data_IF_666587050411
#
_entry.id   IF_666587050411
#
_cell.length_a   1.000
_cell.length_b   1.000
_cell.length_c   1.000
_cell.angle_alpha   90.00
_cell.angle_beta   90.00
_cell.angle_gamma   90.00
#
_symmetry.space_group_name_H-M   'P 1'
#
loop_
_entity.id
_entity.type
_entity.pdbx_description
1 polymer ?
#
# COMPACT_ATOMS: atom_id res chain seq x y z
N UNK A 1 -21.05 40.72 -19.73
CA UNK A 1 -21.09 39.69 -18.04
C UNK A 1 -21.20 38.13 -18.92
N UNK A 2 -20.19 37.14 -19.11
CA UNK A 2 -19.70 36.14 -19.88
C UNK A 2 -20.39 35.02 -18.45
N UNK A 3 -21.14 34.90 -18.48
CA UNK A 3 -21.19 33.51 -17.84
C UNK A 3 -20.34 31.61 -18.28
N UNK A 4 -19.63 31.86 -17.05
CA UNK A 4 -18.78 30.68 -17.26
C UNK A 4 -19.83 29.49 -17.53
N UNK A 5 -19.16 28.57 -18.52
CA UNK A 5 -19.72 27.15 -18.36
C UNK A 5 -18.75 26.23 -19.26
N UNK A 6 -17.52 26.03 -18.00
CA UNK A 6 -16.34 24.96 -18.13
C UNK A 6 -17.26 23.87 -19.50
N UNK A 7 -16.99 22.86 -20.18
CA UNK A 7 -17.21 22.00 -20.66
C UNK A 7 -17.44 20.64 -19.88
N UNK A 8 -19.23 20.73 -20.01
CA UNK A 8 -19.88 20.00 -18.61
C UNK A 8 -19.47 18.18 -19.08
N UNK A 9 -18.94 17.70 -20.33
CA UNK A 9 -18.57 16.89 -20.93
C UNK A 9 -17.12 15.86 -20.44
N UNK A 10 -16.23 17.08 -19.78
CA UNK A 10 -15.07 16.57 -19.74
C UNK A 10 -14.21 16.30 -21.07
N UNK A 11 -14.43 16.47 -21.87
CA UNK A 11 -13.50 16.41 -23.17
C UNK A 11 -12.81 17.92 -23.69
N UNK A 12 -11.31 17.72 -24.65
CA UNK A 12 -10.64 18.99 -25.11
C UNK A 12 -10.79 18.15 -26.18
N UNK A 13 -11.13 19.07 -26.99
CA UNK A 13 -10.18 19.54 -28.87
C UNK A 13 -8.50 19.37 -28.65
N UNK A 14 -8.20 17.93 -29.54
CA UNK A 14 -6.55 18.67 -30.04
C UNK A 14 -6.63 19.76 -31.38
N UNK A 15 -5.50 20.49 -31.27
CA UNK A 15 -5.34 21.02 -32.82
C UNK A 15 -5.60 19.98 -33.80
N UNK A 16 -5.41 18.54 -33.58
CA UNK A 16 -5.58 17.63 -34.79
C UNK A 16 -7.29 17.47 -34.82
N UNK A 17 -8.00 18.18 -34.19
CA UNK A 17 -9.44 18.08 -34.54
C UNK A 17 -9.90 16.68 -33.98
N UNK A 18 -8.83 16.07 -33.11
CA UNK A 18 -9.50 14.54 -32.29
C UNK A 18 -9.83 14.88 -30.68
N UNK A 19 -10.65 14.22 -30.58
CA UNK A 19 -10.93 14.41 -28.91
C UNK A 19 -10.32 13.60 -28.06
N UNK A 20 -9.82 14.81 -26.54
CA UNK A 20 -9.21 13.63 -25.85
C UNK A 20 -9.84 13.80 -24.25
N UNK A 21 -10.51 12.92 -23.63
CA UNK A 21 -10.78 13.25 -22.08
C UNK A 21 -10.15 13.82 -21.69
N UNK A 22 -10.38 14.86 -20.74
CA UNK A 22 -10.19 15.70 -19.89
C UNK A 22 -8.96 15.12 -18.54
N UNK A 23 -10.12 13.99 -18.25
CA UNK A 23 -9.50 12.70 -17.57
C UNK A 23 -8.18 12.17 -18.10
N UNK A 24 -7.93 12.22 -19.28
CA UNK A 24 -6.46 11.20 -19.93
C UNK A 24 -5.77 12.34 -20.41
N UNK A 25 -5.81 13.87 -19.29
CA UNK A 25 -4.89 15.15 -19.40
C UNK A 25 -4.04 14.87 -17.96
N UNK A 26 -5.31 14.91 -17.03
CA UNK A 26 -4.38 14.89 -15.88
C UNK A 26 -3.92 13.74 -15.24
N UNK A 27 -2.41 13.29 -15.74
CA UNK A 27 -2.00 12.27 -14.66
C UNK A 27 -2.34 11.40 -13.15
N UNK A 28 -3.90 11.28 -13.24
CA UNK A 28 -4.25 11.08 -11.99
C UNK A 28 -5.23 9.80 -11.68
N UNK A 29 -5.50 8.97 -12.55
CA UNK A 29 -6.49 8.24 -12.34
C UNK A 29 -5.47 6.99 -11.29
N UNK A 30 -6.00 7.13 -9.76
CA UNK A 30 -5.88 6.52 -8.84
C UNK A 30 -6.55 5.02 -8.70
N UNK A 31 -5.38 4.33 -9.37
CA UNK A 31 -5.84 2.75 -10.16
C UNK A 31 -6.28 1.86 -8.95
N UNK A 32 -5.85 2.49 -7.67
CA UNK A 32 -5.89 1.71 -6.56
C UNK A 32 -5.93 0.01 -6.20
N UNK A 33 -5.48 0.00 -7.70
CA UNK A 33 -5.34 -1.60 -7.82
C UNK A 33 -3.76 -2.24 -7.63
N UNK A 34 -4.07 -3.03 -6.67
CA UNK A 34 -3.04 -4.19 -6.34
C UNK A 34 -2.04 -4.80 -7.46
N UNK A 35 -0.80 -4.07 -7.37
CA UNK A 35 0.50 -4.18 -8.23
C UNK A 35 1.18 -5.24 -7.60
N UNK A 36 1.24 -5.81 -6.78
CA UNK A 36 1.71 -6.57 -6.17
C UNK A 36 1.45 -7.47 -4.36
N UNK A 37 1.32 -8.42 -3.64
CA UNK A 37 1.26 -9.21 -2.97
C UNK A 37 2.18 -9.97 -2.58
N UNK A 38 1.88 -10.17 -0.98
CA UNK A 38 2.72 -11.27 -0.58
C UNK A 38 2.35 -11.15 1.26
N UNK A 39 2.76 -12.37 1.64
CA UNK A 39 2.07 -13.19 3.06
C UNK A 39 3.61 -13.05 4.16
N UNK A 40 3.65 -12.65 5.02
CA UNK A 40 5.15 -13.12 6.16
C UNK A 40 3.90 -13.96 7.31
N UNK A 41 4.40 -15.72 6.63
CA UNK A 41 3.81 -16.75 7.76
C UNK A 41 4.50 -16.78 8.83
N UNK A 42 3.79 -16.18 10.19
CA UNK A 42 4.17 -16.12 11.29
C UNK A 42 3.54 -18.01 11.93
N UNK A 43 4.21 -18.93 12.58
CA UNK A 43 4.05 -20.10 13.47
C UNK A 43 4.47 -19.16 14.94
N UNK A 44 4.15 -20.04 16.14
CA UNK A 44 4.11 -19.85 17.73
C UNK A 44 5.68 -19.52 17.25
N UNK A 45 6.13 -18.46 18.20
CA UNK A 45 7.53 -18.21 17.87
C UNK A 45 7.62 -16.76 19.29
N UNK A 46 9.21 -16.77 18.84
CA UNK A 46 9.66 -15.75 20.43
C UNK A 46 9.34 -14.38 19.48
N UNK A 47 9.54 -13.39 20.48
CA UNK A 47 9.67 -12.04 20.11
C UNK A 47 10.49 -11.57 19.17
N UNK A 48 10.54 -10.51 18.22
CA UNK A 48 11.56 -9.80 17.23
C UNK A 48 11.61 -11.06 16.27
N UNK A 49 11.10 -12.02 15.89
CA UNK A 49 11.01 -13.08 14.71
C UNK A 49 10.40 -12.00 13.89
N UNK A 50 11.91 -12.20 12.60
CA UNK A 50 11.74 -11.42 11.27
C UNK A 50 10.98 -12.90 10.04
N UNK A 51 10.11 -11.72 9.79
CA UNK A 51 9.50 -12.33 8.29
C UNK A 51 9.88 -11.61 6.99
N UNK A 52 10.55 -11.78 6.09
CA UNK A 52 10.57 -10.81 4.60
C UNK A 52 9.24 -11.24 3.74
N UNK A 53 9.25 -10.01 2.83
CA UNK A 53 8.47 -10.31 2.00
C UNK A 53 8.94 -9.49 0.70
N UNK A 54 9.36 -10.02 -0.63
CA UNK A 54 9.75 -9.41 -1.97
C UNK A 54 8.99 -9.23 -2.15
N UNK A 55 8.40 -8.43 -3.12
CA UNK A 55 7.39 -7.82 -3.89
C UNK A 55 8.17 -7.23 -5.27
N UNK A 56 7.41 -7.85 -6.17
CA UNK A 56 7.95 -6.86 -7.74
C UNK A 56 6.49 -6.36 -8.41
N UNK A 57 6.21 -5.36 -7.75
CA UNK A 57 5.20 -3.99 -8.62
C UNK A 57 4.97 -5.11 -9.81
N UNK A 58 3.76 -5.11 -10.29
CA UNK A 58 3.71 -5.01 -12.11
C UNK A 58 3.18 -4.38 -12.57
N UNK A 59 3.46 -4.19 -13.81
CA UNK A 59 2.00 -2.99 -14.58
C UNK A 59 3.54 -1.98 -14.91
N UNK A 60 2.71 -0.84 -15.78
CA UNK A 60 3.55 0.33 -15.75
C UNK A 60 3.31 1.60 -14.97
N UNK A 61 3.91 1.13 -13.37
CA UNK A 61 3.73 1.74 -12.58
C UNK A 61 4.22 3.56 -12.56
N UNK A 62 3.20 4.32 -13.16
CA UNK A 62 3.11 5.36 -13.57
C UNK A 62 2.91 6.34 -12.13
N UNK A 63 2.63 6.02 -11.05
CA UNK A 63 1.75 6.98 -9.90
C UNK A 63 2.25 6.97 -8.51
N UNK A 64 2.20 7.69 -7.85
CA UNK A 64 3.03 6.85 -6.41
C UNK A 64 2.03 5.41 -5.51
N UNK A 65 3.31 4.58 -4.92
CA UNK A 65 2.99 3.34 -4.35
C UNK A 65 2.33 3.94 -2.70
N UNK A 66 1.18 2.72 -2.30
CA UNK A 66 1.08 2.79 -0.66
C UNK A 66 0.89 1.29 -0.31
N UNK A 67 1.73 0.90 0.40
CA UNK A 67 1.50 0.14 1.11
C UNK A 67 0.13 -0.26 2.19
N UNK A 68 -0.56 -1.40 1.55
CA UNK A 68 -1.39 -1.77 2.74
C UNK A 68 -0.83 -3.44 3.97
N UNK A 69 -0.91 -3.38 4.83
CA UNK A 69 -0.83 -4.04 5.72
C UNK A 69 -2.00 -4.53 6.57
N UNK A 70 -2.51 -6.05 6.66
CA UNK A 70 -3.73 -6.68 7.46
C UNK A 70 -2.45 -7.42 8.55
N UNK A 71 -2.74 -7.35 9.72
CA UNK A 71 -2.42 -8.01 11.06
C UNK A 71 -3.49 -8.53 12.00
N UNK A 72 -3.75 -9.69 11.58
CA UNK A 72 -4.34 -10.47 12.10
C UNK A 72 -4.28 -10.69 13.38
N UNK A 73 -3.27 -10.90 13.92
CA UNK A 73 -2.74 -11.47 15.41
C UNK A 73 -3.04 -10.19 16.11
N UNK A 74 -4.11 -10.81 17.60
CA UNK A 74 -4.06 -9.89 18.84
C UNK A 74 -3.24 -10.17 19.69
N UNK A 75 -2.37 -10.82 19.56
CA UNK A 75 -1.44 -10.90 20.50
C UNK A 75 -0.27 -10.15 20.66
N UNK A 76 0.51 -9.73 19.43
CA UNK A 76 1.63 -8.82 19.45
C UNK A 76 1.34 -7.61 18.23
N UNK A 77 2.02 -6.37 18.38
CA UNK A 77 2.02 -4.96 17.77
C UNK A 77 2.89 -6.09 16.37
N UNK A 78 3.04 -5.41 15.52
CA UNK A 78 4.35 -5.51 14.06
C UNK A 78 4.80 -4.21 13.96
N UNK A 79 6.49 -4.74 13.54
CA UNK A 79 7.28 -3.77 13.55
C UNK A 79 7.24 -3.84 11.65
N UNK A 80 7.20 -3.16 11.15
CA UNK A 80 7.09 -3.48 9.46
C UNK A 80 8.45 -2.35 8.97
N UNK A 81 9.04 -2.69 8.24
CA UNK A 81 10.14 -1.86 7.79
C UNK A 81 10.32 -1.82 6.17
N UNK A 82 10.78 -1.53 5.33
CA UNK A 82 10.56 -1.11 4.38
C UNK A 82 11.94 -0.57 3.35
N UNK A 83 12.20 -1.92 2.49
CA UNK A 83 13.86 -1.50 1.42
C UNK A 83 12.91 -1.52 0.20
N UNK A 84 13.65 -0.66 -0.12
CA UNK A 84 13.91 -0.39 -2.11
C UNK A 84 15.33 -0.64 -2.58
N UNK A 85 15.17 -2.53 -2.74
CA UNK A 85 16.65 -3.00 -3.21
C UNK A 85 17.32 -3.11 -1.41
N UNK A 86 18.98 -2.46 -2.13
CA UNK A 86 19.29 -2.43 -0.54
C UNK A 86 19.26 -1.26 0.75
N UNK A 87 18.35 -0.27 -0.24
CA UNK A 87 18.10 0.89 0.63
C UNK A 87 17.13 0.93 1.41
N UNK A 88 17.22 1.33 3.14
CA UNK A 88 15.91 1.53 4.09
C UNK A 88 15.06 2.40 3.45
N UNK A 89 13.97 2.17 3.45
CA UNK A 89 13.16 3.83 3.02
C UNK A 89 12.21 4.30 4.38
N UNK A 90 11.83 3.50 4.69
CA UNK A 90 10.92 4.09 6.19
C UNK A 90 10.85 2.58 6.97
N UNK A 91 10.15 3.20 8.37
CA UNK A 91 9.66 2.20 9.30
C UNK A 91 8.22 2.70 9.94
N UNK A 92 7.22 1.39 10.15
CA UNK A 92 6.16 2.13 10.82
C UNK A 92 5.76 0.60 11.59
N UNK A 93 5.06 0.96 12.83
CA UNK A 93 4.44 0.14 13.83
C UNK A 93 2.80 -0.05 13.21
N UNK A 94 2.22 -1.54 13.30
CA UNK A 94 0.92 -2.16 12.56
C UNK A 94 0.40 -3.02 14.21
N UNK A 95 -0.38 -1.57 14.89
CA UNK A 95 -0.88 -2.58 15.75
C UNK A 95 -1.43 -4.30 15.63
N UNK A 96 -1.57 -4.64 16.86
CA UNK A 96 -2.41 -5.78 17.00
C UNK A 96 -3.87 -5.28 16.66
N UNK A 97 -4.59 -6.49 16.07
CA UNK A 97 -5.92 -7.19 15.83
C UNK A 97 -6.28 -6.48 17.57
N UNK A 98 -7.44 -5.65 16.95
CA UNK A 98 -8.47 -4.98 17.89
C UNK A 98 -9.70 -4.75 17.56
N UNK A 99 -10.70 -4.56 18.28
CA UNK A 99 -11.96 -4.13 18.11
C UNK A 99 -12.26 -2.41 18.98
N UNK A 100 -12.41 -1.72 18.48
CA UNK A 100 -12.61 -0.06 18.86
C UNK A 100 -13.76 -0.03 20.01
N UNK A 101 -14.16 0.89 20.79
CA UNK A 101 -15.55 1.09 21.32
C UNK A 101 -16.92 1.31 20.12
N UNK A 102 -15.93 1.97 19.16
CA UNK A 102 -17.26 1.81 17.97
C UNK A 102 -17.57 0.89 16.94
N UNK A 103 -16.99 -0.15 17.19
CA UNK A 103 -17.32 -1.55 16.80
C UNK A 103 -16.49 -1.93 15.93
N UNK A 104 -15.56 -1.06 15.52
CA UNK A 104 -14.34 -0.83 14.44
C UNK A 104 -13.38 -1.80 14.06
N UNK A 105 -12.91 -2.79 14.20
CA UNK A 105 -11.50 -3.93 13.99
C UNK A 105 -10.82 -2.55 13.25
N UNK A 106 -9.42 -2.34 14.34
CA UNK A 106 -8.36 -1.85 13.72
C UNK A 106 -7.52 -2.81 13.24
N UNK A 107 -6.82 -3.88 11.93
CA UNK A 107 -6.12 -4.70 11.91
C UNK A 107 -5.25 -3.89 10.24
N UNK A 108 -6.17 -3.67 9.49
CA UNK A 108 -5.47 -2.89 8.15
C UNK A 108 -5.28 -1.53 8.16
N UNK A 109 -3.84 -1.39 7.89
CA UNK A 109 -3.23 0.13 8.00
C UNK A 109 -2.87 -0.07 6.41
N UNK A 110 -2.99 1.41 5.89
CA UNK A 110 -2.72 2.07 4.38
C UNK A 110 -1.51 3.01 4.92
N UNK A 111 -0.83 2.94 4.02
CA UNK A 111 0.72 3.81 4.35
C UNK A 111 0.98 4.42 2.88
N UNK A 112 1.34 5.46 2.73
CA UNK A 112 1.88 6.35 1.42
C UNK A 112 3.63 5.77 1.19
N UNK A 113 3.75 4.95 -0.11
CA UNK A 113 5.62 4.70 0.00
C UNK A 113 6.17 6.08 -0.95
N UNK A 114 6.87 6.48 -0.02
CA UNK A 114 7.53 7.71 -0.61
C UNK A 114 9.11 6.93 -1.16
N UNK A 115 9.24 7.70 -2.96
CA UNK A 115 10.29 7.75 -3.18
C UNK A 115 10.71 6.28 -3.57
N UNK A 116 10.28 4.82 -3.87
CA UNK A 116 10.42 3.57 -4.49
C UNK A 116 10.56 3.51 -5.59
N UNK A 117 11.83 2.76 -6.17
CA UNK A 117 12.28 2.93 -7.57
C UNK A 117 12.98 2.00 -8.29
N UNK A 118 12.87 1.01 -6.95
CA UNK A 118 13.81 -0.71 -7.40
C UNK A 118 12.56 -1.15 -7.81
N UNK A 119 13.00 -2.15 -9.07
CA UNK A 119 12.05 -3.26 -9.76
C UNK A 119 11.32 -4.20 -9.01
N UNK A 120 12.50 -4.18 -7.31
CA UNK A 120 11.53 -4.82 -6.25
C UNK A 120 11.58 -4.46 -4.56
N UNK A 121 10.39 -4.89 -4.02
CA UNK A 121 10.29 -3.86 -2.63
C UNK A 121 10.05 -4.90 -1.78
N UNK A 122 11.04 -5.10 -0.58
CA UNK A 122 11.45 -6.06 0.34
C UNK A 122 10.69 -5.28 1.72
N UNK A 123 9.69 -6.12 1.88
CA UNK A 123 8.87 -5.90 3.13
C UNK A 123 9.32 -6.70 4.59
N UNK A 124 10.12 -6.01 5.41
CA UNK A 124 10.54 -6.90 6.46
C UNK A 124 9.60 -6.45 7.75
N UNK A 125 9.14 -7.92 8.07
CA UNK A 125 8.01 -7.71 9.47
C UNK A 125 8.27 -8.72 10.26
N UNK A 126 8.34 -7.87 11.79
CA UNK A 126 8.43 -8.22 12.76
C UNK A 126 7.75 -8.29 14.32
N UNK A 127 7.49 -9.30 14.63
CA UNK A 127 6.71 -9.50 16.06
C UNK A 127 7.15 -8.80 17.45
N UNK A 128 6.38 -8.05 17.86
CA UNK A 128 7.13 -6.76 18.94
C UNK A 128 7.08 -8.01 20.00
N UNK A 129 5.93 -9.26 20.19
CA UNK A 129 6.18 -9.93 21.49
C UNK A 129 5.99 -11.48 20.75
N UNK A 130 6.39 -12.72 21.29
CA UNK A 130 5.84 -13.95 21.57
C UNK A 130 4.42 -14.06 20.90
N UNK A 131 4.37 -14.82 19.95
CA UNK A 131 2.94 -15.33 19.17
C UNK A 131 3.07 -16.46 19.75
N UNK A 132 1.81 -16.93 20.00
CA UNK A 132 1.12 -18.30 20.76
C UNK A 132 0.55 -18.85 19.82
N UNK A 133 0.03 -18.28 18.97
CA UNK A 133 -1.02 -18.66 17.76
C UNK A 133 -0.28 -18.34 16.65
N UNK A 134 -0.34 -18.78 15.40
CA UNK A 134 -0.06 -18.50 13.74
C UNK A 134 -0.97 -17.07 13.73
N UNK A 135 -0.39 -16.33 13.07
CA UNK A 135 -0.69 -15.03 11.95
C UNK A 135 0.14 -15.20 10.90
N UNK A 136 -0.76 -15.01 9.91
CA UNK A 136 -0.63 -14.90 8.33
C UNK A 136 -0.78 -13.11 8.01
N UNK A 137 0.34 -12.24 8.43
CA UNK A 137 0.58 -11.19 7.92
C UNK A 137 0.22 -10.97 5.93
N UNK A 138 -0.88 -10.50 6.08
CA UNK A 138 -0.96 -10.19 4.62
C UNK A 138 0.00 -8.47 4.38
N UNK A 139 0.88 -8.44 2.96
CA UNK A 139 1.23 -6.98 2.83
C UNK A 139 0.85 -7.44 1.04
N UNK A 140 0.09 -5.87 0.79
CA UNK A 140 0.18 -5.35 -0.35
C UNK A 140 0.39 -4.15 -0.90
N UNK A 141 1.12 -3.81 -2.61
CA UNK A 141 1.23 -2.60 -2.99
C UNK A 141 0.23 -2.38 -4.06
N UNK A 142 -0.10 -1.01 -3.80
CA UNK A 142 -1.55 -0.82 -4.54
C UNK A 142 -0.67 0.66 -5.22
N UNK A 143 -1.25 0.80 -6.41
CA UNK A 143 -1.28 2.20 -7.12
C UNK A 143 -2.15 3.27 -6.49
N UNK A 144 -1.70 4.49 -6.39
CA UNK A 144 -2.14 6.11 -5.93
C UNK A 144 -2.24 6.48 -7.61
#
# INVERSE_FOLDING_TARGET
>A
MIKSMSPRSGRVLREDDSYINVADLFPGVVSGKVVGTGTAQFTACDANTLQEVTIAPTGNIKSALRLEVDNPSTESDLTVEIYDGDYFVDWFTIPKKATRANGKEVQKHIRMLAGVGAETITIAVSNDTTLTSAADVTVAIREV
#
